data_IF_531438979173
#
_entry.id   IF_531438979173
#
_cell.length_a   1.000
_cell.length_b   1.000
_cell.length_c   1.000
_cell.angle_alpha   90.00
_cell.angle_beta   90.00
_cell.angle_gamma   90.00
#
_symmetry.space_group_name_H-M   'P 1'
#
loop_
_entity.id
_entity.type
_entity.pdbx_description
1 polymer ?
#
# COMPACT_ATOMS: atom_id res chain seq x y z
N UNK A 1 -18.29 24.46 -12.66
CA UNK A 1 -18.18 22.79 -12.99
C UNK A 1 -19.83 22.72 -12.35
N UNK A 2 -20.72 21.64 -13.26
CA UNK A 2 -21.94 21.48 -12.70
C UNK A 2 -22.21 20.02 -12.77
N UNK A 3 -22.43 19.17 -11.90
CA UNK A 3 -22.67 18.39 -11.60
C UNK A 3 -23.78 17.42 -11.80
N UNK A 4 -24.35 16.20 -12.21
CA UNK A 4 -25.77 15.74 -12.36
C UNK A 4 -25.99 15.12 -11.15
N UNK A 5 -27.04 14.98 -10.61
CA UNK A 5 -27.62 14.06 -9.52
C UNK A 5 -27.43 12.93 -9.56
N UNK A 6 -26.81 12.37 -8.44
CA UNK A 6 -25.88 11.26 -7.91
C UNK A 6 -24.77 11.41 -8.92
N UNK A 7 -24.19 12.00 -9.48
CA UNK A 7 -23.01 11.94 -10.16
C UNK A 7 -21.99 11.45 -9.27
N UNK A 8 -20.69 10.76 -9.71
CA UNK A 8 -20.03 9.97 -8.35
C UNK A 8 -18.28 11.25 -8.27
N UNK A 9 -18.85 11.31 -7.31
CA UNK A 9 -17.09 12.23 -7.15
C UNK A 9 -16.04 11.12 -6.90
N UNK A 10 -15.10 11.31 -7.52
CA UNK A 10 -13.70 10.04 -7.21
C UNK A 10 -12.77 11.32 -6.09
N UNK A 11 -12.89 10.75 -4.73
CA UNK A 11 -12.48 11.17 -3.76
C UNK A 11 -11.06 10.73 -3.42
N UNK A 12 -11.11 10.05 -2.61
CA UNK A 12 -9.57 8.94 -2.54
C UNK A 12 -10.34 7.25 -2.36
N UNK A 13 -9.08 6.63 -2.18
CA UNK A 13 -8.79 5.51 -2.15
C UNK A 13 -8.13 5.09 -1.04
N UNK A 14 -8.15 4.25 -0.02
CA UNK A 14 -7.34 3.09 1.35
C UNK A 14 -7.00 2.14 0.79
N UNK A 15 -6.22 2.32 -0.45
CA UNK A 15 -5.43 1.02 -0.65
C UNK A 15 -4.72 -0.01 0.13
N UNK A 16 -5.17 -1.33 0.54
CA UNK A 16 -4.79 -2.28 1.17
C UNK A 16 -3.51 -2.74 0.10
N UNK A 17 -2.34 -3.54 0.62
CA UNK A 17 -1.45 -3.96 0.00
C UNK A 17 -1.08 -5.64 1.06
N UNK A 18 -1.15 -6.71 0.60
CA UNK A 18 -0.56 -8.33 0.64
C UNK A 18 0.66 -8.04 1.08
N UNK A 19 1.67 -8.59 1.68
CA UNK A 19 2.65 -8.84 1.66
C UNK A 19 3.33 -9.08 0.66
N UNK A 20 2.91 -10.07 -0.15
CA UNK A 20 3.44 -10.11 -1.31
C UNK A 20 3.56 -9.31 -2.62
N UNK A 21 2.31 -8.48 -1.99
CA UNK A 21 2.38 -7.05 -3.15
C UNK A 21 3.31 -5.44 -2.62
N UNK A 22 3.56 -5.99 -1.11
CA UNK A 22 4.73 -5.12 -0.77
C UNK A 22 6.35 -5.68 -1.15
N UNK A 23 6.31 -6.80 -0.55
CA UNK A 23 8.00 -7.56 -1.56
C UNK A 23 7.76 -7.18 -3.05
N UNK A 24 6.70 -7.40 -3.96
CA UNK A 24 6.95 -6.92 -5.04
C UNK A 24 7.29 -5.53 -5.76
N UNK A 25 6.58 -4.75 -4.99
CA UNK A 25 7.06 -3.20 -5.02
C UNK A 25 8.17 -3.04 -4.39
N UNK A 26 8.39 -3.58 -3.46
CA UNK A 26 10.41 -2.75 -3.01
C UNK A 26 11.19 -3.46 -4.28
N UNK A 27 10.77 -4.63 -4.81
CA UNK A 27 11.72 -5.14 -5.93
C UNK A 27 11.34 -4.43 -7.47
N UNK A 28 10.36 -4.04 -7.65
CA UNK A 28 10.31 -3.04 -8.60
C UNK A 28 10.66 -1.59 -8.75
N UNK A 29 11.17 -1.14 -7.91
CA UNK A 29 11.11 0.27 -7.32
C UNK A 29 12.73 0.42 -6.86
N UNK A 30 14.03 -0.80 -7.13
CA UNK A 30 15.32 -0.34 -6.80
C UNK A 30 15.20 -1.11 -5.21
N UNK A 31 14.31 -1.05 -4.44
CA UNK A 31 14.54 -1.29 -2.99
C UNK A 31 14.76 -3.18 -2.68
N UNK A 32 15.10 -3.61 -1.91
CA UNK A 32 14.94 -4.85 -1.45
C UNK A 32 14.77 -4.53 0.18
N UNK A 33 13.55 -6.20 0.25
CA UNK A 33 12.77 -6.34 1.26
C UNK A 33 13.75 -6.63 2.90
N UNK A 34 13.65 -5.57 3.75
CA UNK A 34 14.45 -6.39 5.28
C UNK A 34 13.49 -6.89 5.70
N UNK A 35 12.92 -6.27 6.29
CA UNK A 35 11.65 -6.85 7.60
C UNK A 35 10.01 -6.01 7.37
N UNK A 36 9.66 -7.04 7.96
CA UNK A 36 8.18 -6.55 8.38
C UNK A 36 7.82 -7.10 9.72
N UNK A 37 7.43 -5.57 10.14
CA UNK A 37 6.66 -5.97 11.60
C UNK A 37 5.56 -5.75 11.81
N UNK A 38 4.63 -6.78 12.45
CA UNK A 38 3.23 -6.92 12.47
C UNK A 38 2.41 -6.46 13.62
N UNK A 39 1.65 -5.82 14.21
CA UNK A 39 0.83 -5.96 15.22
C UNK A 39 0.60 -7.49 15.76
N UNK A 40 -0.08 -7.61 16.90
CA UNK A 40 -0.06 -8.56 17.70
C UNK A 40 -1.52 -9.67 16.89
N UNK A 41 -2.11 -8.71 15.95
CA UNK A 41 -3.46 -9.24 15.65
C UNK A 41 -3.09 -9.67 13.66
N UNK A 42 -1.78 -9.05 13.60
CA UNK A 42 -1.50 -9.27 12.32
C UNK A 42 -2.38 -8.56 11.38
N UNK A 43 -2.92 -7.25 11.90
CA UNK A 43 -4.09 -6.76 10.97
C UNK A 43 -3.05 -5.80 10.03
N UNK A 44 -1.93 -4.82 10.77
CA UNK A 44 -0.95 -4.30 10.17
C UNK A 44 0.45 -4.33 10.13
N UNK A 45 1.30 -4.18 8.95
CA UNK A 45 2.53 -4.58 8.85
C UNK A 45 3.25 -2.97 8.46
N UNK A 46 4.27 -3.09 9.14
CA UNK A 46 5.16 -1.62 8.80
C UNK A 46 6.50 -2.59 8.61
N UNK A 47 6.85 -2.23 6.86
CA UNK A 47 7.69 -2.81 6.62
C UNK A 47 9.16 -1.70 6.18
N UNK A 48 10.70 -2.43 6.42
CA UNK A 48 11.30 -2.37 6.70
C UNK A 48 12.17 -2.13 4.69
N UNK A 49 12.69 -1.24 4.22
CA UNK A 49 13.26 -1.67 2.88
C UNK A 49 14.71 -0.87 2.91
N UNK A 50 15.35 -1.88 1.91
CA UNK A 50 17.06 -0.96 1.90
C UNK A 50 17.31 -0.85 0.58
N UNK A 51 17.80 0.62 0.16
CA UNK A 51 17.92 1.32 -1.34
C UNK A 51 19.22 0.06 -1.53
N UNK A 52 18.74 -0.77 -3.29
CA UNK A 52 19.86 -1.14 -3.99
C UNK A 52 20.33 -0.20 -5.01
#
# INVERSE_FOLDING_TARGET
ISFQKNEYIYMEISQKFTLDQIEELAAKTGFALDRNFSDSKKWYVDSVWEAV
#
